data_IF_890300532886
#
_entry.id   IF_890300532886
#
_cell.length_a   1.000
_cell.length_b   1.000
_cell.length_c   1.000
_cell.angle_alpha   90.00
_cell.angle_beta   90.00
_cell.angle_gamma   90.00
#
_symmetry.space_group_name_H-M   'P 1'
#
loop_
_entity.id
_entity.type
_entity.pdbx_description
1 polymer ?
#
# COMPACT_ATOMS: atom_id res chain seq x y z
N UNK A 1 11.10 -0.15 -32.75
CA UNK A 1 12.79 -0.76 -33.15
C UNK A 1 12.85 -1.41 -32.03
N UNK A 2 12.80 -2.80 -31.80
CA UNK A 2 12.53 -3.48 -30.64
C UNK A 2 13.89 -4.30 -30.68
N UNK A 3 14.90 -3.98 -29.72
CA UNK A 3 16.11 -4.66 -29.78
C UNK A 3 16.05 -5.99 -28.77
N UNK A 4 15.74 -7.49 -29.71
CA UNK A 4 15.92 -8.78 -29.30
C UNK A 4 17.03 -8.88 -28.94
N UNK A 5 17.44 -9.12 -27.82
CA UNK A 5 18.65 -10.51 -26.98
C UNK A 5 18.36 -11.44 -27.49
N UNK A 6 19.69 -12.12 -27.46
CA UNK A 6 20.38 -13.34 -28.84
C UNK A 6 19.70 -14.46 -28.21
N UNK A 7 18.40 -14.30 -27.51
CA UNK A 7 17.85 -15.88 -27.19
C UNK A 7 16.26 -15.89 -27.58
N UNK A 8 15.94 -14.89 -28.42
CA UNK A 8 14.09 -14.98 -28.81
C UNK A 8 13.23 -15.02 -27.47
N UNK A 9 13.30 -14.85 -26.66
CA UNK A 9 12.31 -15.24 -25.17
C UNK A 9 12.06 -13.73 -25.08
N UNK A 10 11.25 -13.46 -25.50
CA UNK A 10 10.19 -12.00 -24.86
C UNK A 10 10.34 -12.34 -23.37
N UNK A 11 10.98 -11.66 -22.42
CA UNK A 11 10.57 -11.39 -21.07
C UNK A 11 9.20 -11.43 -20.41
N UNK A 12 8.84 -12.24 -19.82
CA UNK A 12 7.44 -12.63 -19.54
C UNK A 12 7.41 -10.52 -18.27
N UNK A 13 6.11 -10.54 -18.80
CA UNK A 13 5.67 -9.20 -17.92
C UNK A 13 4.35 -9.66 -17.07
N UNK A 14 5.12 -9.30 -15.53
CA UNK A 14 3.74 -9.51 -14.59
C UNK A 14 3.44 -7.86 -14.04
N UNK A 15 2.57 -7.62 -13.26
CA UNK A 15 1.91 -6.46 -12.67
C UNK A 15 2.76 -6.47 -11.16
N UNK A 16 3.25 -5.14 -11.05
CA UNK A 16 4.23 -4.95 -9.93
C UNK A 16 3.83 -3.65 -8.99
N UNK A 17 3.36 -3.51 -7.71
CA UNK A 17 3.38 -2.36 -7.14
C UNK A 17 4.28 -2.41 -6.10
N UNK A 18 4.49 -1.22 -5.61
CA UNK A 18 5.34 -0.87 -4.86
C UNK A 18 4.27 -0.48 -3.21
N UNK A 19 4.75 -0.88 -2.28
CA UNK A 19 4.09 -0.62 -0.60
C UNK A 19 5.22 0.46 0.11
N UNK A 20 4.71 0.86 0.77
CA UNK A 20 5.40 1.26 1.98
C UNK A 20 4.99 0.62 3.33
N UNK A 21 5.64 0.23 4.13
CA UNK A 21 5.45 -1.25 5.18
C UNK A 21 6.02 -0.08 6.57
N UNK A 22 4.82 -0.14 7.20
CA UNK A 22 5.31 -0.05 8.46
C UNK A 22 6.05 -0.51 9.62
N UNK A 23 6.62 0.24 10.33
CA UNK A 23 7.63 -0.71 11.12
C UNK A 23 6.57 -1.75 12.21
N UNK A 24 8.14 -2.74 12.14
CA UNK A 24 7.41 -4.24 12.98
C UNK A 24 6.42 -4.18 13.92
N UNK A 25 6.29 -3.64 15.00
CA UNK A 25 5.22 -2.90 16.29
C UNK A 25 4.64 -2.52 15.50
N UNK A 26 4.17 -1.54 14.60
CA UNK A 26 2.71 -0.99 14.56
C UNK A 26 2.24 -1.76 13.37
N UNK A 27 3.07 -2.60 12.11
CA UNK A 27 2.43 -3.53 11.96
C UNK A 27 2.19 -5.04 12.08
N UNK A 28 2.99 -5.56 13.74
CA UNK A 28 2.12 -6.35 13.97
C UNK A 28 0.73 -5.90 15.13
N UNK A 29 0.24 -4.89 15.14
CA UNK A 29 -0.74 -4.43 15.90
C UNK A 29 -1.62 -4.12 14.70
N UNK A 30 -1.63 -3.52 13.83
CA UNK A 30 -2.13 -3.38 12.44
C UNK A 30 -2.70 -5.20 12.19
N UNK A 31 -1.88 -6.21 11.86
CA UNK A 31 -1.99 -7.19 11.70
C UNK A 31 -3.09 -8.05 12.42
N UNK A 32 -2.94 -7.56 14.38
CA UNK A 32 -4.14 -8.42 14.40
C UNK A 32 -5.57 -7.48 14.53
N UNK A 33 -5.57 -6.29 14.56
CA UNK A 33 -6.85 -5.72 13.93
C UNK A 33 -7.33 -6.69 13.00
N UNK A 34 -6.50 -6.55 11.85
CA UNK A 34 -7.18 -6.88 10.36
C UNK A 34 -7.57 -8.24 10.36
N UNK A 35 -6.81 -8.98 11.64
CA UNK A 35 -7.26 -10.59 11.35
C UNK A 35 -8.50 -10.77 12.43
N UNK A 36 -8.35 -9.95 12.91
CA UNK A 36 -10.19 -9.57 14.02
C UNK A 36 -11.14 -9.52 13.22
N UNK A 37 -10.72 -8.13 12.62
CA UNK A 37 -11.93 -7.72 11.53
C UNK A 37 -12.26 -8.90 10.14
N UNK A 38 -11.23 -9.42 9.97
CA UNK A 38 -11.70 -10.80 9.04
C UNK A 38 -12.14 -11.99 9.38
N UNK A 39 -11.93 -12.43 10.46
CA UNK A 39 -12.32 -13.38 11.15
C UNK A 39 -14.48 -13.22 11.46
N UNK A 40 -14.50 -12.20 11.92
CA UNK A 40 -16.04 -11.37 11.84
C UNK A 40 -16.93 -11.45 10.88
N UNK A 41 -15.92 -10.74 9.63
CA UNK A 41 -16.59 -10.21 8.32
C UNK A 41 -16.01 -11.07 7.29
N UNK A 42 -15.58 -11.64 7.37
CA UNK A 42 -14.20 -12.12 6.04
C UNK A 42 -13.83 -11.01 5.17
N UNK A 43 -12.89 -12.21 3.81
CA UNK A 43 -12.01 -11.41 2.98
C UNK A 43 -10.45 -11.73 3.03
N UNK A 44 -9.92 -11.71 1.95
CA UNK A 44 -8.58 -12.31 1.85
C UNK A 44 -7.47 -11.74 3.12
N UNK A 45 -6.43 -12.06 3.51
CA UNK A 45 -5.40 -11.62 4.04
C UNK A 45 -4.83 -11.09 3.49
N UNK A 46 -3.84 -9.75 3.69
CA UNK A 46 -3.33 -8.78 3.22
C UNK A 46 -2.18 -8.15 4.70
N UNK A 47 -0.89 -8.08 4.02
CA UNK A 47 -0.14 -7.65 5.19
C UNK A 47 -0.29 -5.75 5.11
N UNK A 48 -0.19 -5.43 6.39
CA UNK A 48 -0.28 -3.91 6.43
C UNK A 48 0.25 -3.04 5.23
N UNK A 49 -0.01 -2.27 4.81
CA UNK A 49 0.80 -1.34 3.62
C UNK A 49 -0.07 -0.75 3.44
N UNK A 50 0.71 0.66 2.97
CA UNK A 50 0.83 1.57 2.16
C UNK A 50 0.73 1.73 0.65
N UNK A 51 0.15 1.91 -0.51
CA UNK A 51 0.55 1.60 -1.80
C UNK A 51 1.23 3.11 -2.16
N UNK A 52 2.36 3.10 -2.12
CA UNK A 52 3.21 4.37 -3.04
C UNK A 52 3.06 3.83 -4.86
N UNK A 53 2.91 2.76 -5.05
CA UNK A 53 2.87 2.69 -6.97
C UNK A 53 2.04 1.72 -6.71
N UNK A 54 0.67 1.93 -7.45
CA UNK A 54 -0.03 1.10 -7.87
C UNK A 54 0.48 0.06 -8.87
N UNK A 55 -0.51 -0.81 -9.35
CA UNK A 55 0.11 -2.31 -10.41
C UNK A 55 0.51 -1.84 -11.28
N UNK A 56 1.64 -2.39 -12.28
CA UNK A 56 2.01 -1.86 -13.27
C UNK A 56 2.46 -3.13 -14.01
N UNK A 57 2.20 -3.22 -15.32
CA UNK A 57 3.20 -4.10 -15.79
C UNK A 57 4.49 -3.79 -16.56
N UNK A 58 5.35 -4.47 -15.87
CA UNK A 58 6.69 -4.72 -16.28
C UNK A 58 7.60 -6.24 -16.26
N UNK A 59 8.56 -5.97 -16.73
CA UNK A 59 9.54 -7.14 -16.38
C UNK A 59 10.07 -7.14 -15.17
N UNK A 60 10.31 -8.41 -14.40
CA UNK A 60 10.83 -8.24 -13.35
C UNK A 60 12.28 -7.67 -12.94
N UNK A 61 13.23 -8.11 -14.02
CA UNK A 61 14.48 -6.82 -13.97
C UNK A 61 14.08 -5.16 -14.38
N UNK A 62 13.06 -5.32 -14.91
CA UNK A 62 12.51 -3.38 -15.07
C UNK A 62 12.00 -3.44 -14.01
N UNK A 63 11.41 -3.80 -12.89
CA UNK A 63 11.16 -3.74 -11.94
C UNK A 63 12.28 -3.88 -10.29
N UNK A 64 12.61 -4.32 -10.36
CA UNK A 64 14.12 -4.39 -9.74
C UNK A 64 14.89 -3.13 -9.88
N UNK A 65 15.19 -2.38 -11.17
CA UNK A 65 15.86 -1.64 -11.63
C UNK A 65 14.83 -0.54 -11.08
N UNK A 66 13.56 -0.36 -11.39
CA UNK A 66 13.44 0.81 -10.81
C UNK A 66 13.24 0.86 -9.44
N UNK A 67 13.06 -0.27 -9.38
CA UNK A 67 12.81 -0.12 -7.12
C UNK A 67 13.72 0.44 -6.99
N UNK A 68 15.17 -0.31 -6.90
CA UNK A 68 16.52 0.22 -6.46
C UNK A 68 16.43 1.92 -6.53
N UNK A 69 16.40 2.32 -8.07
CA UNK A 69 16.93 4.15 -8.13
C UNK A 69 15.94 4.64 -7.44
N UNK A 70 14.73 4.13 -7.19
CA UNK A 70 13.49 5.07 -6.23
C UNK A 70 13.78 5.20 -4.97
N UNK A 71 14.58 3.87 -4.13
CA UNK A 71 14.78 3.90 -2.74
C UNK A 71 16.10 4.26 -2.16
N UNK A 72 16.74 4.54 -3.32
CA UNK A 72 18.20 5.54 -3.05
C UNK A 72 17.81 7.09 -3.20
N UNK A 73 17.19 7.14 -3.56
CA UNK A 73 16.69 8.59 -3.75
C UNK A 73 15.31 9.33 -2.80
N UNK A 74 15.32 8.36 -2.29
CA UNK A 74 14.20 8.46 -0.42
C UNK A 74 14.40 8.38 0.58
N UNK A 75 14.46 9.36 1.62
CA UNK A 75 14.49 9.08 2.88
C UNK A 75 13.45 8.56 3.74
N UNK A 76 13.69 7.92 4.79
CA UNK A 76 12.15 7.55 5.88
C UNK A 76 11.49 8.76 5.79
N UNK A 77 10.34 8.86 6.21
CA UNK A 77 9.29 9.44 6.33
C UNK A 77 7.89 9.18 7.24
N UNK A 78 7.38 10.40 7.96
CA UNK A 78 6.64 9.79 8.80
C UNK A 78 4.75 10.13 8.49
N UNK A 79 4.19 8.88 8.48
CA UNK A 79 2.86 8.95 8.15
C UNK A 79 1.95 9.37 9.56
N UNK A 80 0.87 10.27 9.40
CA UNK A 80 -0.07 9.95 10.48
C UNK A 80 -1.71 9.41 9.96
N UNK A 81 -2.15 8.94 10.41
CA UNK A 81 -3.14 8.21 10.22
C UNK A 81 -4.47 9.25 10.74
N UNK A 82 -5.26 9.54 9.70
CA UNK A 82 -6.43 10.49 10.23
C UNK A 82 -7.39 9.64 11.02
N UNK A 83 -8.57 8.66 10.23
CA UNK A 83 -9.36 8.14 10.72
C UNK A 83 -10.05 6.85 9.53
N UNK A 84 -10.78 6.09 10.33
CA UNK A 84 -10.94 4.40 9.72
C UNK A 84 -12.19 5.07 8.77
N UNK A 85 -12.45 5.24 7.43
CA UNK A 85 -13.14 5.03 6.33
C UNK A 85 -13.46 3.75 5.77
N UNK A 86 -14.64 3.53 5.69
CA UNK A 86 -15.29 2.72 3.98
C UNK A 86 -15.39 3.50 2.77
N UNK A 87 -15.15 2.67 2.10
CA UNK A 87 -15.39 2.82 0.25
C UNK A 87 -16.08 2.00 -0.39
N UNK A 88 -16.58 2.08 -1.76
CA UNK A 88 -17.12 1.56 -2.47
C UNK A 88 -16.64 0.44 -3.38
N UNK A 89 -15.16 0.58 -3.49
CA UNK A 89 -14.14 -0.58 -4.00
C UNK A 89 -14.19 -1.98 -3.00
N UNK A 90 -14.02 -3.15 -3.19
CA UNK A 90 -13.25 -4.48 -2.66
C UNK A 90 -11.88 -3.97 -1.75
N UNK A 91 -11.04 -3.44 -2.03
CA UNK A 91 -9.76 -3.70 -2.11
C UNK A 91 -10.01 -1.86 -0.72
N UNK A 92 -10.97 -1.13 -0.65
CA UNK A 92 -11.30 -0.43 -0.27
C UNK A 92 -12.39 -0.28 1.17
N UNK A 93 -12.83 -1.92 0.96
CA UNK A 93 -13.76 -1.81 1.80
C UNK A 93 -13.52 -0.98 3.02
N UNK A 94 -13.09 -1.40 4.13
CA UNK A 94 -12.25 -0.56 5.34
C UNK A 94 -10.92 -0.27 5.06
N UNK A 95 -10.65 0.99 5.50
CA UNK A 95 -9.54 1.92 5.38
C UNK A 95 -9.00 2.74 6.38
N UNK A 96 -7.86 2.36 6.56
CA UNK A 96 -7.31 3.59 7.44
C UNK A 96 -6.89 4.63 6.51
N UNK A 97 -7.22 6.17 6.72
CA UNK A 97 -7.06 7.00 5.54
C UNK A 97 -5.93 7.85 6.44
N UNK A 98 -4.75 8.28 5.76
CA UNK A 98 -3.82 9.15 5.77
C UNK A 98 -4.45 10.25 5.24
N UNK A 99 -4.02 11.39 6.49
CA UNK A 99 -4.13 13.04 5.34
C UNK A 99 -3.83 13.38 4.30
N UNK A 100 -4.43 14.33 3.12
CA UNK A 100 -4.38 14.46 1.57
C UNK A 100 -4.39 15.85 1.70
N UNK A 101 -4.88 16.64 2.76
CA UNK A 101 -5.54 18.18 2.61
C UNK A 101 -4.18 18.94 3.36
N UNK A 102 -4.20 20.03 3.14
CA UNK A 102 -2.96 21.40 3.49
C UNK A 102 -3.37 21.96 4.39
N UNK A 103 -3.82 21.30 5.29
CA UNK A 103 -4.12 22.51 7.04
C UNK A 103 -3.57 22.18 8.00
N UNK A 104 -2.53 22.86 8.57
CA UNK A 104 -1.74 23.05 9.77
C UNK A 104 -0.79 22.12 10.26
N UNK A 105 -1.23 20.76 9.89
CA UNK A 105 -0.33 19.56 10.16
C UNK A 105 0.22 19.32 9.12
N UNK A 106 0.12 19.83 8.31
CA UNK A 106 0.51 19.68 6.52
C UNK A 106 1.82 18.69 6.21
N UNK A 107 2.90 19.31 6.28
CA UNK A 107 4.30 18.83 6.33
C UNK A 107 4.61 17.53 6.62
N UNK A 108 3.75 16.86 7.05
CA UNK A 108 4.16 15.04 7.41
C UNK A 108 3.33 14.52 6.00
N UNK A 109 1.74 14.80 6.56
CA UNK A 109 0.73 13.93 5.07
C UNK A 109 1.29 14.59 3.91
N UNK A 110 2.28 16.20 3.48
CA UNK A 110 3.10 16.07 1.94
C UNK A 110 4.27 14.74 1.84
N UNK A 111 4.98 14.31 3.03
CA UNK A 111 5.84 13.51 2.39
C UNK A 111 4.98 11.98 2.27
N UNK A 112 3.92 11.78 2.68
CA UNK A 112 2.70 10.28 2.03
C UNK A 112 3.10 10.80 0.40
N UNK A 113 2.55 12.04 0.54
CA UNK A 113 2.08 12.43 -0.97
C UNK A 113 3.45 12.00 -2.15
N UNK A 114 4.67 13.33 -1.46
CA UNK A 114 5.92 13.15 -2.13
C UNK A 114 6.47 11.97 -2.67
N UNK A 115 6.74 10.69 -1.79
CA UNK A 115 7.49 9.78 -1.51
C UNK A 115 6.35 8.96 -2.71
N UNK A 116 5.09 8.77 -2.67
CA UNK A 116 4.72 8.26 -3.75
C UNK A 116 4.77 8.83 -5.21
N UNK A 117 4.77 10.34 -5.28
CA UNK A 117 5.13 11.12 -6.59
C UNK A 117 6.53 10.47 -6.81
N UNK A 118 7.56 10.44 -6.43
CA UNK A 118 8.83 10.39 -6.04
C UNK A 118 9.05 8.88 -6.99
N UNK A 119 8.27 8.09 -6.24
CA UNK A 119 8.61 6.66 -6.84
C UNK A 119 7.94 6.46 -8.01
N UNK A 120 6.62 7.17 -8.17
CA UNK A 120 5.87 7.33 -9.57
C UNK A 120 6.55 7.77 -10.57
N UNK A 121 7.15 8.81 -9.99
CA UNK A 121 8.47 8.96 -11.15
C UNK A 121 9.43 8.07 -11.90
N UNK A 122 10.33 7.38 -11.11
CA UNK A 122 11.19 6.26 -11.16
C UNK A 122 10.07 5.10 -12.19
N UNK A 123 9.41 4.82 -11.72
CA UNK A 123 8.12 3.65 -12.64
C UNK A 123 7.77 4.46 -13.54
N UNK A 124 7.83 5.66 -13.72
CA UNK A 124 6.94 5.98 -15.46
C UNK A 124 5.34 6.11 -14.29
N UNK A 125 4.90 5.47 -13.44
CA UNK A 125 3.61 5.45 -13.44
C UNK A 125 2.74 6.67 -13.17
N UNK A 126 1.39 6.42 -13.85
CA UNK A 126 0.79 7.73 -14.14
C UNK A 126 -0.13 7.36 -13.74
N UNK A 127 -0.98 7.45 -12.56
CA UNK A 127 -2.32 7.95 -12.21
C UNK A 127 -3.52 8.42 -12.86
N UNK A 128 -4.49 7.67 -12.91
CA UNK A 128 -5.90 8.11 -13.05
C UNK A 128 -6.48 9.31 -12.52
N UNK A 129 -6.27 9.02 -11.09
CA UNK A 129 -7.14 9.78 -9.90
C UNK A 129 -5.90 10.44 -8.96
N UNK A 130 -6.34 11.22 -8.14
CA UNK A 130 -5.60 12.07 -7.05
C UNK A 130 -5.26 11.08 -6.23
N UNK A 131 -3.58 10.74 -5.85
CA UNK A 131 -3.42 10.09 -4.58
C UNK A 131 -4.30 10.47 -3.30
N UNK A 132 -4.57 9.06 -3.20
CA UNK A 132 -5.67 9.44 -1.40
C UNK A 132 -5.07 7.60 -0.39
N UNK A 133 -3.51 8.18 0.06
CA UNK A 133 -2.88 7.47 1.03
C UNK A 133 -3.95 6.91 1.65
N UNK A 134 -3.77 5.40 1.86
CA UNK A 134 -4.33 4.64 2.82
C UNK A 134 -3.94 3.34 3.08
N UNK A 135 -4.40 2.41 4.09
CA UNK A 135 -4.03 1.20 4.24
C UNK A 135 -5.14 0.25 5.02
N UNK A 136 -5.28 -0.72 3.61
CA UNK A 136 -6.93 -1.37 4.01
C UNK A 136 -6.32 -2.19 5.15
N UNK A 137 -7.65 -1.79 5.89
CA UNK A 137 -7.85 -3.27 7.45
C UNK A 137 -8.54 -3.93 6.94
N UNK A 138 -9.60 -4.22 5.76
CA UNK A 138 -10.26 -5.14 5.31
C UNK A 138 -10.22 -4.98 3.94
N UNK A 139 -10.00 -6.14 3.48
CA UNK A 139 -10.96 -6.27 1.44
C UNK A 139 -12.12 -6.84 1.91
N UNK A 140 -13.30 -6.67 0.65
CA UNK A 140 -14.21 -7.48 0.89
C UNK A 140 -15.77 -6.82 0.19
N UNK A 141 -16.61 -7.60 -0.04
CA UNK A 141 -17.53 -6.56 -0.38
C UNK A 141 -18.87 -6.93 0.50
N UNK A 142 -18.73 -5.65 1.52
CA UNK A 142 -19.74 -5.88 2.16
C UNK A 142 -21.11 -4.80 2.11
N UNK A 143 -22.07 -4.94 2.83
CA UNK A 143 -23.07 -4.04 2.73
C UNK A 143 -23.10 -2.65 3.56
N UNK A 144 -23.57 -1.53 3.07
CA UNK A 144 -23.30 -0.36 4.59
C UNK A 144 -23.45 -0.50 5.31
N UNK A 145 -24.29 -1.33 5.98
CA UNK A 145 -25.09 -2.34 7.62
C UNK A 145 -23.55 -3.12 8.31
N UNK A 146 -22.92 -3.54 6.98
CA UNK A 146 -21.56 -4.61 7.48
C UNK A 146 -20.52 -3.51 7.80
N UNK A 147 -20.21 -3.07 6.80
CA UNK A 147 -19.10 -1.72 6.53
C UNK A 147 -19.39 -0.90 8.16
N UNK A 148 -20.93 -0.39 8.60
CA UNK A 148 -20.70 0.64 9.61
C UNK A 148 -20.68 -0.25 10.79
N UNK A 149 -20.81 -1.74 11.23
CA UNK A 149 -20.56 -2.56 12.36
C UNK A 149 -18.83 -2.61 11.63
N UNK A 150 -18.43 -3.12 10.70
CA UNK A 150 -16.78 -3.24 11.09
C UNK A 150 -16.27 -2.08 11.35
N UNK A 151 -16.03 -1.35 10.77
CA UNK A 151 -15.85 0.22 11.36
C UNK A 151 -15.93 0.66 12.71
N UNK A 152 -16.63 0.19 13.55
CA UNK A 152 -17.46 0.52 14.93
C UNK A 152 -16.22 -0.52 15.58
N UNK A 153 -15.97 -2.04 14.93
CA UNK A 153 -15.68 -2.99 15.78
C UNK A 153 -14.29 -2.58 15.58
N UNK A 154 -13.68 -2.11 14.55
CA UNK A 154 -12.37 -1.71 14.46
C UNK A 154 -11.78 -0.46 15.67
N UNK A 155 -12.57 0.40 15.97
CA UNK A 155 -12.72 1.57 17.24
C UNK A 155 -12.88 0.73 18.41
N UNK A 156 -12.99 -0.40 18.34
CA UNK A 156 -13.32 -1.15 19.89
C UNK A 156 -12.13 -1.89 19.98
N UNK A 157 -11.79 -2.54 18.98
CA UNK A 157 -10.52 -3.35 18.90
C UNK A 157 -9.22 -2.02 18.89
N UNK A 158 -9.18 -0.87 18.79
CA UNK A 158 -7.88 0.12 18.85
C UNK A 158 -8.52 1.43 18.66
N UNK A 159 -9.18 2.04 20.00
CA UNK A 159 -9.50 3.10 20.24
C UNK A 159 -8.49 4.42 19.71
N UNK A 160 -7.09 3.58 19.60
CA UNK A 160 -6.05 4.72 19.40
C UNK A 160 -5.68 4.81 18.02
N UNK A 161 -6.79 4.01 16.99
CA UNK A 161 -6.25 3.72 15.92
C UNK A 161 -5.90 4.92 14.89
N UNK A 162 -6.76 6.11 15.40
CA UNK A 162 -6.84 7.47 14.91
C UNK A 162 -5.72 8.16 15.39
N UNK A 163 -5.22 9.17 14.12
CA UNK A 163 -3.95 9.61 14.91
C UNK A 163 -2.56 8.89 15.16
N UNK A 164 -2.51 7.44 14.99
CA UNK A 164 -1.74 6.42 14.82
C UNK A 164 -0.72 7.13 13.49
N UNK A 165 0.46 7.57 14.27
CA UNK A 165 1.48 8.38 13.51
C UNK A 165 2.94 7.13 13.69
N UNK A 166 3.73 7.18 12.90
CA UNK A 166 5.12 6.28 12.45
C UNK A 166 5.54 6.79 11.44
N UNK A 167 7.10 6.42 11.52
CA UNK A 167 7.66 6.88 10.78
C UNK A 167 7.95 5.54 9.29
N UNK A 168 7.56 5.49 8.26
CA UNK A 168 8.43 4.34 7.29
C UNK A 168 9.53 4.71 6.30
N UNK A 169 10.06 3.69 6.99
CA UNK A 169 11.74 3.59 7.11
C UNK A 169 11.39 2.09 5.94
N UNK A 170 11.02 1.72 5.08
CA UNK A 170 10.99 0.34 4.56
C UNK A 170 9.60 0.49 3.77
N UNK A 171 10.11 0.38 2.39
CA UNK A 171 9.56 -0.26 0.99
C UNK A 171 9.66 -1.31 0.21
N UNK A 172 8.99 -2.55 0.20
CA UNK A 172 8.90 -3.53 -0.37
C UNK A 172 8.67 -3.35 -2.05
N UNK A 173 8.74 -3.94 -2.81
CA UNK A 173 8.25 -4.47 -4.19
C UNK A 173 7.57 -5.29 -4.90
N UNK A 174 6.36 -5.40 -4.99
CA UNK A 174 5.38 -6.75 -4.79
C UNK A 174 5.00 -7.01 -6.30
N UNK A 175 5.16 -8.98 -6.71
CA UNK A 175 4.24 -8.95 -7.68
C UNK A 175 2.87 -9.39 -7.26
N UNK A 176 1.68 -8.25 -8.11
CA UNK A 176 0.31 -7.93 -7.97
C UNK A 176 -0.55 -8.61 -8.43
N UNK A 177 -0.66 -10.10 -8.92
CA UNK A 177 -1.59 -10.28 -10.18
C UNK A 177 -3.04 -9.70 -10.08
N UNK A 178 -3.99 -8.46 -10.62
CA UNK A 178 -4.88 -8.02 -10.83
C UNK A 178 -6.16 -8.78 -10.98
N UNK A 179 -5.83 -10.08 -11.51
CA UNK A 179 -6.40 -11.04 -12.03
C UNK A 179 -7.02 -12.21 -10.58
N UNK A 180 -6.27 -11.87 -9.87
CA UNK A 180 -6.34 -12.84 -8.92
C UNK A 180 -7.18 -11.55 -7.56
N UNK A 181 -8.26 -11.76 -7.56
CA UNK A 181 -9.14 -10.43 -7.00
C UNK A 181 -9.75 -11.12 -5.90
N UNK A 182 -10.16 -12.46 -5.44
CA UNK A 182 -10.60 -13.55 -4.32
C UNK A 182 -9.48 -13.53 -3.55
N UNK A 183 -8.53 -14.55 -3.39
CA UNK A 183 -7.82 -15.05 -2.77
C UNK A 183 -6.18 -14.16 -2.37
N UNK A 184 -5.71 -13.27 -3.28
CA UNK A 184 -4.66 -12.80 -3.79
C UNK A 184 -3.56 -13.63 -3.12
N UNK A 185 -3.75 -14.80 -3.07
CA UNK A 185 -2.27 -15.85 -2.55
C UNK A 185 -1.44 -15.92 -4.14
N UNK A 186 -1.49 -14.84 -4.94
CA UNK A 186 -0.46 -15.03 -5.80
C UNK A 186 -0.17 -13.73 -5.97
N UNK A 187 -0.37 -13.15 -4.68
CA UNK A 187 0.96 -11.91 -4.67
C UNK A 187 1.65 -12.28 -3.59
N UNK A 188 2.91 -11.72 -4.07
CA UNK A 188 4.41 -11.85 -3.06
C UNK A 188 5.10 -10.73 -3.69
N UNK A 189 5.82 -10.66 -2.13
CA UNK A 189 7.05 -9.74 -1.87
C UNK A 189 8.22 -10.14 -2.90
N UNK A 190 8.84 -9.07 -3.68
CA UNK A 190 10.42 -9.89 -4.83
C UNK A 190 11.11 -9.08 -3.96
N UNK A 191 11.29 -8.02 -3.29
CA UNK A 191 12.43 -7.00 -2.75
C UNK A 191 12.18 -6.20 -2.00
N UNK A 192 12.98 -6.11 -0.61
CA UNK A 192 12.97 -4.62 0.09
C UNK A 192 13.51 -3.88 -0.01
N UNK A 193 13.54 -2.64 0.63
CA UNK A 193 14.56 -1.73 0.75
C UNK A 193 14.21 -0.98 1.63
N UNK A 194 15.58 -0.75 2.77
CA UNK A 194 15.73 0.35 3.91
C UNK A 194 15.57 1.51 3.05
N UNK A 195 14.76 2.61 3.71
CA UNK A 195 15.64 4.19 3.14
C UNK A 195 16.03 4.58 4.17
N UNK A 196 17.23 5.51 3.43
CA UNK A 196 17.57 6.23 4.96
C UNK A 196 17.21 7.03 5.39
N UNK A 197 18.05 7.41 7.16
CA UNK A 197 17.17 8.35 7.85
C UNK A 197 17.26 9.72 7.52
N UNK A 198 15.65 10.48 7.87
CA UNK A 198 15.71 11.83 7.60
C UNK A 198 16.44 12.85 8.11
#
# INVERSE_FOLDING_TARGET
MEIANETGVVAEKNDYSVWAIPPEVVGEKLKKLMGALRSEFGGPEIPPHLTVVGAMSLTEEDALKRFRSACEGLKAYHAKADLVVSGAFPSQCLYLLFHSTPEVDALRCIKVMDASEHCCRYFGYKRSNRYMPHLSLLYGTLTEDEKNKAREKAYVLDESIDGLNFQISRLALWKTDRKDKETLESWRQIAECSLSPN
#
